data_IF_798693290260
#
_entry.id   IF_798693290260
#
_cell.length_a   1.000
_cell.length_b   1.000
_cell.length_c   1.000
_cell.angle_alpha   90.00
_cell.angle_beta   90.00
_cell.angle_gamma   90.00
#
_symmetry.space_group_name_H-M   'P 1'
#
loop_
_entity.id
_entity.type
_entity.pdbx_description
1 polymer ?
#
# COMPACT_ATOMS: atom_id res chain seq x y z
N UNK A 1 -23.35 -0.73 -7.03
CA UNK A 1 -23.24 -2.25 -6.98
C UNK A 1 -24.48 -2.98 -6.52
N UNK A 2 -25.40 -3.30 -7.55
CA UNK A 2 -27.26 -3.72 -6.58
C UNK A 2 -26.91 -5.56 -5.94
N UNK A 3 -26.52 -5.99 -5.13
CA UNK A 3 -26.86 -7.14 -4.05
C UNK A 3 -27.96 -8.20 -5.46
N UNK A 4 -27.23 -9.51 -5.79
CA UNK A 4 -28.16 -10.63 -6.52
C UNK A 4 -29.78 -10.62 -5.03
N UNK A 5 -30.34 -10.82 -5.95
CA UNK A 5 -32.14 -11.57 -4.90
C UNK A 5 -31.94 -13.00 -4.78
N UNK A 6 -31.76 -12.99 -3.35
CA UNK A 6 -31.48 -14.30 -2.65
C UNK A 6 -32.60 -15.37 -3.35
N UNK A 7 -31.66 -16.74 -3.87
CA UNK A 7 -33.00 -17.70 -4.16
C UNK A 7 -33.86 -18.01 -2.74
N UNK A 8 -34.94 -18.95 -3.11
CA UNK A 8 -36.08 -19.20 -2.39
C UNK A 8 -35.53 -19.81 -1.28
N UNK A 9 -35.66 -19.47 0.47
CA UNK A 9 -35.26 -20.47 1.08
C UNK A 9 -34.43 -20.52 1.92
N UNK A 10 -33.53 -18.83 1.53
CA UNK A 10 -32.08 -18.99 1.91
C UNK A 10 -32.47 -17.61 3.12
N UNK A 11 -32.34 -18.41 4.30
CA UNK A 11 -32.35 -16.67 5.68
C UNK A 11 -30.70 -16.28 5.19
N UNK A 12 -30.24 -14.78 5.14
CA UNK A 12 -29.50 -14.23 5.54
C UNK A 12 -28.62 -14.90 6.79
N UNK A 13 -27.14 -14.61 7.24
CA UNK A 13 -26.87 -15.00 8.82
C UNK A 13 -27.08 -13.75 8.92
N UNK A 14 -27.78 -14.51 10.05
CA UNK A 14 -28.06 -13.60 11.34
C UNK A 14 -26.69 -12.89 12.11
N UNK A 15 -25.89 -13.16 11.77
CA UNK A 15 -24.88 -12.05 12.01
C UNK A 15 -23.50 -11.62 10.76
N UNK A 16 -23.02 -11.07 10.67
CA UNK A 16 -22.02 -10.94 9.53
C UNK A 16 -20.89 -11.75 10.80
N UNK A 17 -19.91 -12.50 10.13
CA UNK A 17 -18.78 -13.00 10.61
C UNK A 17 -17.88 -12.05 11.41
N UNK A 18 -17.84 -12.89 13.03
CA UNK A 18 -16.72 -11.97 13.19
C UNK A 18 -15.30 -12.12 12.80
N UNK A 19 -15.03 -11.72 11.81
CA UNK A 19 -14.04 -12.23 11.64
C UNK A 19 -12.59 -11.38 12.54
N UNK A 20 -12.30 -12.17 12.99
CA UNK A 20 -11.03 -11.90 14.44
C UNK A 20 -9.95 -11.27 13.64
N UNK A 21 -10.12 -9.93 13.98
CA UNK A 21 -8.99 -9.01 12.94
C UNK A 21 -7.60 -9.58 13.72
N UNK A 22 -6.79 -9.88 12.73
CA UNK A 22 -5.35 -10.64 13.29
C UNK A 22 -4.75 -9.30 13.54
N UNK A 23 -4.08 -9.61 14.77
CA UNK A 23 -3.62 -8.38 15.63
C UNK A 23 -2.36 -8.37 15.12
N UNK A 24 -1.71 -8.85 14.35
CA UNK A 24 -0.36 -8.43 13.72
C UNK A 24 -0.74 -9.10 12.46
N UNK A 25 -0.49 -8.27 11.11
CA UNK A 25 -0.51 -8.17 9.71
C UNK A 25 -1.67 -6.85 9.18
N UNK A 26 -1.99 -7.48 7.93
CA UNK A 26 -2.77 -6.41 6.93
C UNK A 26 -3.98 -6.36 7.58
N UNK A 27 -4.04 -5.24 8.73
CA UNK A 27 -5.26 -4.77 9.19
C UNK A 27 -5.50 -3.87 8.64
N UNK A 28 -6.80 -2.92 8.89
CA UNK A 28 -7.52 -1.69 8.15
C UNK A 28 -6.25 -0.55 9.14
N UNK A 29 -6.25 -0.65 10.59
CA UNK A 29 -5.36 0.44 11.24
C UNK A 29 -3.51 0.47 10.49
N UNK A 30 -2.94 -0.98 10.30
CA UNK A 30 -2.07 -0.76 10.22
C UNK A 30 -1.63 -0.15 8.32
N UNK A 31 -2.94 -0.92 7.95
CA UNK A 31 -2.84 -0.34 6.29
C UNK A 31 -2.99 1.42 6.25
N UNK A 32 -3.43 2.29 7.08
CA UNK A 32 -3.99 3.58 7.53
C UNK A 32 -2.61 4.09 7.72
N UNK A 33 -1.92 3.26 9.14
CA UNK A 33 -0.81 3.99 8.88
C UNK A 33 -0.04 3.83 8.23
N UNK A 34 0.52 2.83 7.46
CA UNK A 34 1.80 2.63 6.91
C UNK A 34 1.53 3.82 5.55
N UNK A 35 0.10 4.08 4.70
CA UNK A 35 -0.46 4.76 3.80
C UNK A 35 0.31 5.97 4.22
N UNK A 36 -0.32 6.63 5.65
CA UNK A 36 0.44 7.63 5.90
C UNK A 36 1.58 8.37 5.91
N UNK A 37 2.24 7.46 6.88
CA UNK A 37 3.53 7.29 6.37
C UNK A 37 4.33 7.29 4.70
N UNK A 38 3.86 6.44 3.89
CA UNK A 38 3.96 6.49 3.07
C UNK A 38 3.71 7.89 2.18
N UNK A 39 2.48 8.32 2.45
CA UNK A 39 2.28 9.97 1.79
C UNK A 39 3.32 10.83 1.95
N UNK A 40 3.69 10.86 3.49
CA UNK A 40 4.66 11.73 4.23
C UNK A 40 5.89 11.57 3.49
N UNK A 41 6.59 10.27 3.49
CA UNK A 41 7.85 9.80 2.84
C UNK A 41 7.55 10.36 1.62
N UNK A 42 6.98 9.95 0.63
CA UNK A 42 6.81 10.71 -0.49
C UNK A 42 7.09 12.13 -0.82
N UNK A 43 6.62 13.02 -0.05
CA UNK A 43 6.47 14.38 0.08
C UNK A 43 7.95 14.62 0.38
N UNK A 44 7.95 14.12 1.61
CA UNK A 44 9.72 14.34 2.10
C UNK A 44 10.77 13.58 1.19
N UNK A 45 10.57 12.64 0.71
CA UNK A 45 11.83 12.75 -0.61
C UNK A 45 11.93 13.13 -1.75
N UNK A 46 10.82 14.19 -1.99
CA UNK A 46 10.84 15.33 -2.82
C UNK A 46 11.54 16.49 -2.32
N UNK A 47 11.13 17.09 -1.21
CA UNK A 47 11.76 17.93 -0.36
C UNK A 47 13.34 17.65 -0.72
N UNK A 48 13.63 16.46 -0.27
CA UNK A 48 15.16 15.96 -0.14
C UNK A 48 15.81 16.73 -0.93
N UNK A 49 15.21 16.04 -2.52
CA UNK A 49 15.74 15.60 -3.37
C UNK A 49 16.03 16.91 -4.15
N UNK A 50 15.02 18.19 -3.77
CA UNK A 50 15.14 19.43 -4.44
C UNK A 50 15.65 19.99 -3.56
N UNK A 51 16.55 19.89 -2.17
CA UNK A 51 17.21 20.70 -1.38
C UNK A 51 18.78 19.85 -2.19
N UNK A 52 19.11 18.88 -2.31
CA UNK A 52 20.40 17.97 -2.50
C UNK A 52 20.50 17.53 -4.03
N UNK A 53 19.57 18.07 -5.11
CA UNK A 53 19.68 17.98 -6.57
C UNK A 53 19.94 16.55 -6.56
N UNK A 54 19.67 15.62 -6.17
CA UNK A 54 20.02 14.07 -6.17
C UNK A 54 18.92 13.14 -5.99
N UNK A 55 18.62 12.22 -6.69
CA UNK A 55 17.40 11.53 -6.17
C UNK A 55 18.04 10.51 -5.38
N UNK A 56 16.78 10.09 -4.35
CA UNK A 56 16.58 9.25 -2.93
C UNK A 56 17.58 8.12 -3.44
N UNK A 57 17.99 7.01 -4.12
CA UNK A 57 18.36 6.43 -4.70
C UNK A 57 19.77 6.46 -5.05
N UNK A 58 20.83 7.21 -5.75
CA UNK A 58 21.37 7.88 -5.62
C UNK A 58 22.45 8.03 -3.66
N UNK A 59 21.18 8.47 -3.14
CA UNK A 59 21.54 9.30 -1.90
C UNK A 59 21.71 7.88 -0.85
N UNK A 60 20.93 6.89 -1.26
CA UNK A 60 21.31 5.67 -0.17
C UNK A 60 22.17 4.89 -0.78
N UNK A 61 23.55 5.23 -2.21
CA UNK A 61 24.28 4.37 -2.89
C UNK A 61 23.58 3.26 -3.87
N UNK A 62 22.73 3.05 -4.42
CA UNK A 62 22.16 3.03 -5.75
C UNK A 62 22.73 3.43 -6.76
N UNK A 63 23.24 2.29 -7.39
CA UNK A 63 23.71 3.01 -9.07
C UNK A 63 22.50 3.26 -9.78
N UNK A 64 22.08 4.42 -10.07
CA UNK A 64 20.86 4.54 -10.92
C UNK A 64 21.55 5.58 -12.45
N UNK A 65 20.75 4.81 -13.74
CA UNK A 65 20.98 5.57 -14.97
C UNK A 65 22.19 4.91 -15.89
N UNK A 66 22.71 3.39 -15.05
CA UNK A 66 22.92 2.16 -16.45
C UNK A 66 22.10 1.44 -17.38
N UNK A 67 21.16 2.10 -17.58
CA UNK A 67 19.95 1.26 -18.23
C UNK A 67 19.69 -0.32 -17.94
N UNK A 68 19.01 -0.53 -18.60
CA UNK A 68 18.79 -2.33 -18.55
C UNK A 68 19.67 -2.92 -19.41
N UNK A 69 20.50 -3.97 -18.49
CA UNK A 69 21.48 -4.85 -19.76
C UNK A 69 20.66 -5.96 -19.65
N UNK A 70 19.41 -5.90 -20.33
CA UNK A 70 18.80 -6.64 -21.09
C UNK A 70 19.83 -7.40 -22.61
N UNK A 71 20.18 -8.58 -22.50
CA UNK A 71 20.97 -9.20 -23.56
C UNK A 71 20.02 -9.05 -25.02
N UNK A 72 20.36 -8.08 -25.58
CA UNK A 72 19.25 -8.21 -27.26
C UNK A 72 19.18 -9.39 -27.88
#
# INVERSE_FOLDING_TARGET
MQAAKLPVGVELPKEEPKLPAPFLGFTNTAEIWNSRACMIGLIGTFIVELILQKGILQIIGVDVGKGLDLPL
#
